data_IF_098096197689
#
_entry.id   IF_098096197689
#
_cell.length_a   1.000
_cell.length_b   1.000
_cell.length_c   1.000
_cell.angle_alpha   90.00
_cell.angle_beta   90.00
_cell.angle_gamma   90.00
#
_symmetry.space_group_name_H-M   'P 1'
#
loop_
_entity.id
_entity.type
_entity.pdbx_description
1 polymer ?
#
# COMPACT_ATOMS: atom_id res chain seq x y z
N UNK A 1 26.72 -20.06 6.00
CA UNK A 1 25.70 -19.22 4.95
C UNK A 1 24.85 -20.19 3.89
N UNK A 2 24.90 -20.63 3.27
CA UNK A 2 24.15 -21.25 2.42
C UNK A 2 23.05 -21.56 2.81
N UNK A 3 22.62 -22.57 4.01
CA UNK A 3 21.44 -22.79 4.44
C UNK A 3 20.42 -21.66 5.44
N UNK A 4 21.19 -20.33 5.71
CA UNK A 4 20.45 -19.34 5.75
C UNK A 4 19.83 -18.55 4.94
N UNK A 5 20.58 -18.38 4.07
CA UNK A 5 20.45 -17.72 2.48
C UNK A 5 19.09 -17.96 1.91
N UNK A 6 19.30 -19.77 1.43
CA UNK A 6 18.31 -20.60 1.74
C UNK A 6 16.59 -20.29 2.11
N UNK A 7 16.72 -20.33 3.60
CA UNK A 7 15.84 -19.78 4.14
C UNK A 7 15.27 -18.45 4.19
N UNK A 8 15.99 -17.75 3.99
CA UNK A 8 15.97 -16.18 3.40
C UNK A 8 15.09 -15.93 2.29
N UNK A 9 15.40 -16.55 1.18
CA UNK A 9 14.70 -16.85 -0.28
C UNK A 9 13.67 -17.55 -0.05
N UNK A 10 13.31 -18.41 1.22
CA UNK A 10 12.05 -19.17 0.81
C UNK A 10 10.99 -18.17 1.79
N UNK A 11 11.79 -17.67 2.66
CA UNK A 11 10.77 -16.38 3.64
C UNK A 11 10.23 -15.55 2.92
N UNK A 12 10.65 -14.65 1.67
CA UNK A 12 11.08 -13.99 1.06
C UNK A 12 9.98 -14.30 -0.48
N UNK A 13 9.93 -15.78 -0.43
CA UNK A 13 9.49 -16.17 -1.19
C UNK A 13 9.83 -16.02 -2.70
N UNK A 14 10.76 -15.88 -2.95
CA UNK A 14 11.86 -15.59 -3.94
C UNK A 14 11.43 -16.50 -5.44
N UNK A 15 11.38 -17.60 -5.23
CA UNK A 15 10.94 -18.44 -6.13
C UNK A 15 9.77 -18.15 -7.06
N UNK A 16 8.49 -17.84 -6.26
CA UNK A 16 7.38 -17.13 -6.82
C UNK A 16 7.24 -15.95 -7.52
N UNK A 17 8.50 -14.82 -7.01
CA UNK A 17 8.47 -13.64 -7.51
C UNK A 17 9.49 -13.79 -8.56
N UNK A 18 10.22 -14.73 -8.97
CA UNK A 18 10.96 -14.89 -10.43
C UNK A 18 9.95 -15.71 -11.10
N UNK A 19 9.40 -16.59 -10.91
CA UNK A 19 8.38 -16.90 -11.71
C UNK A 19 7.05 -16.30 -12.07
N UNK A 20 6.70 -15.09 -11.17
CA UNK A 20 5.30 -14.06 -11.61
C UNK A 20 6.51 -12.92 -12.79
N UNK A 21 7.57 -12.65 -12.42
CA UNK A 21 8.16 -12.19 -14.00
C UNK A 21 8.71 -12.70 -15.27
N UNK A 22 8.42 -13.94 -15.09
CA UNK A 22 8.58 -15.04 -16.36
C UNK A 22 7.47 -14.00 -17.54
N UNK A 23 7.61 -14.13 -18.79
CA UNK A 23 6.73 -14.02 -19.87
C UNK A 23 5.21 -14.50 -19.95
N UNK A 24 4.38 -14.00 -19.91
CA UNK A 24 3.13 -14.47 -19.44
C UNK A 24 2.74 -15.39 -20.59
N UNK A 25 2.19 -16.78 -20.26
CA UNK A 25 1.47 -18.00 -21.10
C UNK A 25 0.36 -17.64 -21.80
N UNK A 26 0.43 -18.30 -23.07
CA UNK A 26 -0.38 -18.01 -23.95
C UNK A 26 -1.98 -18.97 -23.86
N UNK A 27 -3.13 -18.54 -24.02
CA UNK A 27 -3.83 -18.90 -23.60
C UNK A 27 -4.64 -19.22 -22.23
N UNK A 28 -3.81 -18.84 -21.19
CA UNK A 28 -4.23 -19.21 -19.93
C UNK A 28 -5.75 -18.51 -19.51
N UNK A 29 -6.46 -19.28 -18.90
CA UNK A 29 -7.74 -18.60 -18.30
C UNK A 29 -7.43 -17.55 -17.81
N UNK A 30 -8.44 -16.69 -17.83
CA UNK A 30 -8.43 -15.96 -16.45
C UNK A 30 -8.90 -16.34 -14.96
N UNK A 31 -7.83 -15.53 -14.41
CA UNK A 31 -8.29 -15.94 -12.64
C UNK A 31 -8.23 -14.47 -12.03
N UNK A 32 -8.70 -14.10 -10.41
CA UNK A 32 -8.80 -13.27 -10.09
C UNK A 32 -7.37 -13.13 -9.93
N UNK A 33 -6.23 -13.90 -9.20
CA UNK A 33 -5.03 -13.35 -9.42
C UNK A 33 -4.21 -14.24 -10.66
N UNK A 34 -3.71 -13.71 -11.45
CA UNK A 34 -2.73 -14.28 -12.01
C UNK A 34 -1.72 -14.88 -11.68
N UNK A 35 -0.72 -15.83 -12.53
CA UNK A 35 0.36 -16.43 -11.65
C UNK A 35 1.81 -15.73 -12.09
N UNK A 36 1.28 -14.91 -13.47
CA UNK A 36 2.76 -14.15 -14.22
C UNK A 36 1.86 -12.73 -14.63
N UNK A 37 2.50 -11.83 -14.60
CA UNK A 37 2.35 -10.26 -14.92
C UNK A 37 2.30 -10.59 -16.63
N UNK A 38 0.78 -10.28 -16.72
CA UNK A 38 -0.02 -9.96 -18.35
C UNK A 38 -0.52 -11.29 -18.32
N UNK A 39 -1.10 -11.78 -17.85
CA UNK A 39 -2.07 -13.48 -17.46
C UNK A 39 -3.29 -12.72 -17.66
N UNK A 40 -4.60 -13.02 -18.15
CA UNK A 40 -5.61 -12.77 -18.12
C UNK A 40 -6.40 -12.42 -16.29
N UNK A 41 -6.80 -11.48 -16.01
CA UNK A 41 -7.40 -11.36 -14.55
C UNK A 41 -8.82 -11.52 -14.37
N UNK A 42 -9.78 -11.87 -13.80
CA UNK A 42 -11.18 -11.47 -13.31
C UNK A 42 -11.49 -10.31 -12.71
N UNK A 43 -10.36 -9.63 -12.06
CA UNK A 43 -10.80 -8.69 -11.61
C UNK A 43 -10.42 -7.24 -12.56
N UNK A 44 -11.30 -6.63 -12.89
CA UNK A 44 -11.33 -5.70 -13.71
C UNK A 44 -11.24 -4.31 -13.17
N UNK A 45 -11.57 -3.76 -12.05
CA UNK A 45 -11.70 -2.72 -11.46
C UNK A 45 -11.08 -2.73 -9.64
N UNK A 46 -9.85 -2.18 -9.70
CA UNK A 46 -9.50 -1.70 -8.10
C UNK A 46 -9.94 -0.87 -7.39
N UNK A 47 -10.57 -1.07 -6.34
CA UNK A 47 -10.27 0.61 -5.57
C UNK A 47 -9.61 0.19 -4.18
N UNK A 48 -8.68 0.93 -4.51
CA UNK A 48 -8.01 1.31 -3.44
C UNK A 48 -8.10 2.25 -2.17
N UNK A 49 -8.40 1.99 -1.34
CA UNK A 49 -8.84 2.90 0.10
C UNK A 49 -8.03 3.43 1.31
N UNK A 50 -6.79 4.41 1.31
CA UNK A 50 -6.17 4.48 2.38
C UNK A 50 -6.56 5.16 3.46
N UNK A 51 -7.29 4.39 4.43
CA UNK A 51 -7.95 5.23 5.64
C UNK A 51 -7.13 5.25 7.21
N UNK A 52 -6.56 6.42 7.26
CA UNK A 52 -5.61 6.68 8.67
C UNK A 52 -6.55 7.60 9.72
N UNK A 53 -5.97 7.77 10.33
CA UNK A 53 -4.02 7.69 10.95
C UNK A 53 -4.86 7.03 12.29
N UNK A 54 -4.73 5.61 12.32
CA UNK A 54 -5.73 4.82 13.70
C UNK A 54 -4.94 3.33 13.24
N UNK A 55 -5.09 2.87 14.70
CA UNK A 55 -4.32 1.51 14.56
C UNK A 55 -5.31 0.54 14.23
N UNK A 56 -5.19 -0.77 14.33
CA UNK A 56 -5.99 -1.82 14.10
C UNK A 56 -6.83 -1.77 15.28
N UNK A 57 -6.78 -1.95 16.47
CA UNK A 57 -7.54 -1.74 18.21
C UNK A 57 -8.40 -0.83 18.18
N UNK A 58 -7.72 0.38 17.69
CA UNK A 58 -8.70 1.60 18.18
C UNK A 58 -10.34 1.56 16.51
N UNK A 59 -9.93 0.71 16.14
CA UNK A 59 -11.07 0.34 15.05
C UNK A 59 -11.89 -1.10 15.25
N UNK A 60 -11.13 -1.91 14.83
CA UNK A 60 -11.45 -3.21 15.24
C UNK A 60 -10.88 -3.90 16.73
N UNK A 61 -10.81 -3.19 17.89
CA UNK A 61 -10.71 -4.05 18.56
C UNK A 61 -12.15 -5.10 19.64
N UNK A 62 -13.27 -4.67 19.07
CA UNK A 62 -14.10 -5.10 19.29
C UNK A 62 -14.94 -6.36 18.59
N UNK A 63 -14.09 -6.12 17.14
CA UNK A 63 -14.65 -6.84 16.38
C UNK A 63 -14.32 -8.89 17.05
N UNK A 64 -14.12 -8.85 18.02
CA UNK A 64 -14.04 -10.35 18.65
C UNK A 64 -12.97 -11.49 17.29
N UNK A 65 -12.55 -11.15 16.45
CA UNK A 65 -11.34 -12.07 15.35
C UNK A 65 -9.83 -11.52 15.65
N UNK A 66 -9.20 -11.90 15.49
CA UNK A 66 -7.63 -12.16 14.99
C UNK A 66 -7.12 -12.01 16.16
N UNK A 67 -6.24 -10.83 16.81
CA UNK A 67 -5.64 -10.48 17.50
C UNK A 67 -5.98 -8.94 18.08
N UNK A 68 -7.28 -9.22 18.40
CA UNK A 68 -8.21 -7.59 18.72
C UNK A 68 -8.38 -7.38 20.69
N UNK A 69 -8.13 -6.69 20.76
CA UNK A 69 -8.26 -6.51 22.12
C UNK A 69 -9.42 -4.70 22.38
N UNK A 70 -10.32 -4.99 23.05
CA UNK A 70 -11.77 -4.38 23.14
C UNK A 70 -11.19 -2.96 24.18
N UNK A 71 -10.34 -3.33 25.11
CA UNK A 71 -10.28 -2.25 25.96
C UNK A 71 -9.99 -0.78 24.93
N UNK A 72 -9.16 -1.25 23.57
CA UNK A 72 -8.32 -0.23 22.60
C UNK A 72 -9.29 0.87 22.18
N UNK A 73 -10.38 0.23 21.89
CA UNK A 73 -11.60 0.70 20.67
C UNK A 73 -11.86 2.15 20.84
N UNK A 74 -11.93 2.49 20.10
CA UNK A 74 -12.26 4.13 20.32
C UNK A 74 -13.64 4.01 18.61
N UNK A 75 -13.58 4.17 17.76
CA UNK A 75 -14.12 3.55 16.36
C UNK A 75 -14.60 2.57 16.80
N UNK A 76 -15.46 1.57 17.65
CA UNK A 76 -16.01 0.31 16.87
C UNK A 76 -17.29 0.35 16.46
N UNK A 77 -17.47 -0.93 16.36
CA UNK A 77 -18.83 -1.39 15.30
C UNK A 77 -19.75 -0.52 14.98
N UNK A 78 -20.16 0.76 16.45
CA UNK A 78 -21.10 1.22 16.36
C UNK A 78 -20.76 3.04 15.32
N UNK A 79 -20.07 3.07 15.55
CA UNK A 79 -19.17 4.14 14.44
C UNK A 79 -18.88 3.54 13.15
N UNK A 80 -18.21 2.10 13.64
CA UNK A 80 -17.74 1.74 11.70
C UNK A 80 -18.01 0.62 11.45
N UNK A 81 -19.75 0.51 11.22
CA UNK A 81 -20.72 -0.45 11.00
C UNK A 81 -20.04 -1.15 9.25
N UNK A 82 -19.95 -0.40 8.87
CA UNK A 82 -19.34 -0.73 7.49
C UNK A 82 -17.91 -1.74 7.53
N UNK A 83 -17.33 -1.08 7.74
CA UNK A 83 -15.89 -1.89 8.18
C UNK A 83 -15.93 -3.12 8.56
N UNK A 84 -16.35 -3.24 9.80
CA UNK A 84 -16.45 -4.32 10.54
C UNK A 84 -17.73 -5.23 9.61
N UNK A 85 -18.24 -5.18 9.24
CA UNK A 85 -19.28 -5.55 7.62
C UNK A 85 -18.23 -6.07 6.62
N UNK A 86 -17.84 -5.58 6.14
CA UNK A 86 -16.14 -5.84 5.37
C UNK A 86 -15.00 -6.77 6.05
N UNK A 87 -14.96 -6.25 7.25
CA UNK A 87 -13.34 -7.39 7.77
C UNK A 87 -14.07 -8.97 8.49
N UNK A 88 -15.74 -8.76 8.06
CA UNK A 88 -16.56 -10.26 8.77
C UNK A 88 -16.73 -10.94 7.21
N UNK A 89 -16.83 -10.22 6.60
CA UNK A 89 -17.47 -11.18 5.08
C UNK A 89 -16.01 -11.29 4.40
N UNK A 90 -14.99 -10.65 4.35
CA UNK A 90 -13.59 -10.79 3.40
C UNK A 90 -12.68 -11.25 4.25
N UNK A 91 -11.61 -10.50 3.92
CA UNK A 91 -10.01 -11.04 4.50
C UNK A 91 -9.80 -9.77 5.63
N UNK A 92 -9.82 -10.52 6.51
CA UNK A 92 -9.19 -9.57 7.99
C UNK A 92 -7.46 -9.77 8.31
N UNK A 93 -6.82 -8.68 7.92
CA UNK A 93 -5.31 -8.71 8.42
C UNK A 93 -5.31 -8.21 9.49
N UNK A 94 -4.94 -9.03 10.61
CA UNK A 94 -4.91 -8.09 12.37
C UNK A 94 -3.37 -7.76 12.46
N UNK A 95 -2.53 -8.16 12.10
CA UNK A 95 -1.13 -8.09 12.18
C UNK A 95 -0.50 -7.87 11.05
N UNK A 96 -0.87 -6.57 10.36
CA UNK A 96 -0.28 -6.33 8.80
C UNK A 96 0.19 -4.89 9.24
N UNK A 97 1.39 -4.94 9.58
CA UNK A 97 2.43 -3.63 9.48
C UNK A 97 2.76 -2.95 8.34
N UNK A 98 2.81 -1.54 8.49
CA UNK A 98 3.33 -0.62 7.06
C UNK A 98 4.99 -0.33 7.86
N UNK A 99 5.91 -0.54 6.72
CA UNK A 99 7.50 -0.28 7.03
C UNK A 99 7.43 1.06 6.78
N UNK A 100 7.16 1.46 7.50
CA UNK A 100 6.98 3.20 8.42
C UNK A 100 6.65 3.65 8.98
N UNK A 101 7.57 4.57 9.35
CA UNK A 101 6.94 5.55 11.03
C UNK A 101 6.77 6.66 11.17
N UNK A 102 6.10 7.45 10.23
CA UNK A 102 5.42 8.24 9.64
C UNK A 102 4.20 8.28 8.76
N UNK A 103 3.60 9.30 8.34
CA UNK A 103 2.61 9.26 7.26
C UNK A 103 3.54 9.62 6.21
N UNK A 104 4.69 10.27 5.70
CA UNK A 104 5.25 10.82 4.91
C UNK A 104 5.73 9.11 4.05
N UNK A 105 6.14 8.67 4.95
CA UNK A 105 7.17 7.57 4.39
C UNK A 105 6.00 6.14 4.11
N UNK A 106 4.86 6.56 5.01
CA UNK A 106 3.91 5.00 5.16
C UNK A 106 3.04 5.47 3.30
N UNK A 107 2.62 6.83 3.34
CA UNK A 107 2.11 7.09 1.92
C UNK A 107 2.59 6.52 0.96
N UNK A 108 4.33 6.71 0.89
CA UNK A 108 5.15 6.19 0.04
C UNK A 108 5.20 4.87 0.23
N UNK A 109 5.07 4.07 1.23
CA UNK A 109 5.44 2.50 0.93
C UNK A 109 3.94 2.21 0.60
N UNK A 110 2.96 2.87 0.76
CA UNK A 110 1.70 2.15 0.28
C UNK A 110 1.62 2.26 -1.08
N UNK A 111 1.69 3.45 -1.95
CA UNK A 111 1.79 3.65 -2.87
C UNK A 111 2.78 3.31 -4.28
N UNK A 112 3.74 3.33 -3.68
CA UNK A 112 5.46 2.98 -4.87
C UNK A 112 6.32 1.92 -4.04
N UNK A 113 5.66 1.40 -3.15
CA UNK A 113 6.25 -0.05 -2.16
C UNK A 113 7.70 0.00 -1.99
N UNK A 114 7.93 1.78 -1.60
CA UNK A 114 9.24 1.78 -1.28
C UNK A 114 9.29 3.47 -0.73
N UNK A 115 9.73 3.88 0.38
CA UNK A 115 10.07 5.38 0.56
C UNK A 115 11.99 5.96 -0.10
N UNK A 116 11.86 6.71 -0.16
CA UNK A 116 12.86 7.44 -0.87
C UNK A 116 13.60 7.57 0.55
N UNK A 117 14.97 7.05 0.17
CA UNK A 117 16.13 7.37 1.21
C UNK A 117 16.81 8.89 1.40
N UNK A 118 15.87 9.90 0.92
CA UNK A 118 15.82 11.36 1.46
C UNK A 118 14.32 11.73 2.37
N UNK A 119 13.33 10.78 1.49
CA UNK A 119 12.19 11.14 2.40
C UNK A 119 12.28 10.40 4.17
N UNK A 120 13.28 9.34 4.10
CA UNK A 120 13.34 8.59 5.50
C UNK A 120 14.34 8.86 6.38
N UNK A 121 15.17 10.03 5.69
CA UNK A 121 16.52 10.76 6.37
C UNK A 121 15.69 11.96 6.79
N UNK A 122 14.45 12.69 6.40
CA UNK A 122 14.12 14.10 5.92
C UNK A 122 12.92 14.35 6.65
N UNK A 123 12.20 13.49 6.68
CA UNK A 123 10.87 13.17 7.56
C UNK A 123 10.80 13.82 8.82
N UNK A 124 12.31 13.85 9.96
CA UNK A 124 11.70 14.01 11.24
C UNK A 124 12.29 15.51 11.25
N UNK A 125 12.85 16.24 10.55
CA UNK A 125 13.04 17.77 10.24
C UNK A 125 11.87 18.36 9.47
N UNK A 126 10.84 17.71 9.23
CA UNK A 126 9.88 18.21 8.50
C UNK A 126 8.56 18.77 9.29
N UNK A 127 8.23 17.16 10.27
CA UNK A 127 7.58 16.94 10.77
C UNK A 127 8.50 17.63 12.28
N UNK A 128 8.81 18.41 12.78
CA UNK A 128 9.89 19.29 13.71
C UNK A 128 9.87 20.86 13.10
N UNK A 129 8.93 21.06 11.93
CA UNK A 129 8.45 22.17 11.22
C UNK A 129 9.44 23.41 10.71
N UNK A 130 10.65 22.24 10.50
CA UNK A 130 12.23 22.78 9.62
C UNK A 130 11.41 22.04 8.18
N UNK A 131 10.85 23.20 7.32
CA UNK A 131 10.15 22.72 6.31
C UNK A 131 11.20 22.73 5.05
N UNK A 132 11.41 21.36 4.99
CA UNK A 132 11.67 20.71 3.74
C UNK A 132 10.24 20.64 2.34
N UNK A 133 10.94 21.25 1.32
CA UNK A 133 9.64 21.05 0.43
C UNK A 133 9.30 19.70 0.22
N UNK A 134 7.98 19.41 0.33
CA UNK A 134 7.50 18.19 0.18
C UNK A 134 7.15 17.82 -1.30
N UNK A 135 7.75 18.50 -2.17
CA UNK A 135 7.56 18.64 -3.72
C UNK A 135 9.15 18.30 -4.16
N UNK A 136 9.89 18.16 -2.86
CA UNK A 136 11.25 17.65 -3.61
C UNK A 136 11.49 16.93 -4.30
N UNK A 137 11.87 16.71 -5.58
CA UNK A 137 12.26 16.01 -6.89
C UNK A 137 12.61 14.32 -6.18
N UNK A 138 13.70 14.41 -4.99
CA UNK A 138 14.65 13.53 -4.29
C UNK A 138 13.24 12.99 -3.51
N UNK A 139 12.15 13.45 -3.07
CA UNK A 139 10.96 12.69 -2.64
C UNK A 139 10.38 11.57 -3.38
N UNK A 140 10.04 12.10 -4.81
CA UNK A 140 9.81 11.23 -5.56
C UNK A 140 9.87 9.38 -6.35
N UNK A 141 9.52 8.49 -5.86
CA UNK A 141 9.75 6.99 -6.20
C UNK A 141 10.62 7.38 -7.61
N UNK A 142 11.52 6.80 -7.78
CA UNK A 142 11.63 6.73 -9.45
C UNK A 142 11.38 6.14 -10.06
N UNK A 143 10.63 5.00 -9.81
CA UNK A 143 9.73 4.38 -10.35
C UNK A 143 8.42 4.96 -10.74
N UNK A 144 8.10 5.66 -9.99
CA UNK A 144 6.65 6.78 -9.55
C UNK A 144 5.77 6.13 -8.79
N UNK A 145 4.65 6.09 -8.87
CA UNK A 145 3.86 5.52 -8.42
C UNK A 145 2.75 4.67 -8.80
N UNK A 146 1.80 4.21 -8.06
CA UNK A 146 0.29 3.30 -8.85
C UNK A 146 0.16 3.35 -9.90
N UNK A 147 -0.26 4.93 -9.76
CA UNK A 147 -1.15 5.76 -11.47
C UNK A 147 0.21 5.76 -12.04
N UNK A 148 1.18 6.23 -12.04
CA UNK A 148 2.68 6.38 -13.07
C UNK A 148 2.61 4.76 -13.77
N UNK A 149 2.34 3.78 -13.44
CA UNK A 149 2.25 2.36 -13.40
C UNK A 149 1.03 2.27 -14.11
N UNK A 150 -0.48 2.18 -14.01
CA UNK A 150 -0.94 2.37 -14.77
C UNK A 150 -1.24 3.16 -15.90
N UNK A 151 -0.29 4.54 -15.89
CA UNK A 151 -0.70 5.84 -16.90
C UNK A 151 0.39 4.34 -18.39
N UNK A 152 1.98 4.18 -17.31
CA UNK A 152 2.37 3.01 -18.29
C UNK A 152 2.32 2.01 -18.94
N UNK A 153 0.93 1.46 -18.38
CA UNK A 153 0.26 0.53 -18.85
C UNK A 153 -1.02 0.36 -20.04
N UNK A 154 -1.61 1.79 -19.64
CA UNK A 154 -2.80 2.21 -20.88
C UNK A 154 -3.71 2.16 -19.87
N UNK A 155 -3.72 1.59 -18.37
CA UNK A 155 -4.51 1.64 -17.85
C UNK A 155 -5.36 2.94 -17.15
N UNK A 156 -6.65 2.79 -17.42
CA UNK A 156 -7.56 3.92 -17.39
C UNK A 156 -7.27 3.81 -14.94
N UNK A 157 -7.42 5.44 -14.68
CA UNK A 157 -7.17 5.64 -13.12
C UNK A 157 -7.63 6.71 -12.50
N UNK A 158 -8.33 6.55 -11.77
CA UNK A 158 -8.78 8.21 -10.81
C UNK A 158 -7.94 8.41 -9.60
N UNK A 159 -7.22 9.31 -9.13
CA UNK A 159 -6.57 9.90 -8.16
C UNK A 159 -7.58 10.64 -7.54
N UNK A 160 -8.02 10.82 -6.37
CA UNK A 160 -8.98 11.22 -5.17
C UNK A 160 -7.95 12.32 -4.10
N UNK A 161 -6.42 12.56 -4.64
CA UNK A 161 -5.75 13.63 -3.85
C UNK A 161 -4.27 12.86 -2.98
N UNK A 162 -4.07 11.29 -3.41
CA UNK A 162 -3.29 10.91 -3.10
C UNK A 162 -2.07 11.68 -3.53
N UNK A 163 -1.01 11.63 -2.75
CA UNK A 163 0.16 13.35 -3.52
C UNK A 163 -0.56 13.88 -4.93
N UNK A 164 -1.72 14.28 -5.04
CA UNK A 164 -2.27 14.91 -5.96
C UNK A 164 -2.00 16.74 -5.40
N UNK A 165 -1.06 17.07 -5.59
CA UNK A 165 -1.30 18.52 -5.30
C UNK A 165 -2.21 19.21 -6.72
N UNK A 166 -2.70 20.20 -5.83
CA UNK A 166 -3.10 21.48 -6.79
C UNK A 166 -1.81 22.09 -7.25
N UNK A 167 -1.72 22.28 -8.97
CA UNK A 167 -1.26 23.18 -9.26
C UNK A 167 -2.18 24.68 -8.77
N UNK A 168 -1.56 25.38 -8.02
CA UNK A 168 -1.80 26.93 -8.24
C UNK A 168 -1.63 27.61 -9.26
N UNK A 169 -2.75 27.54 -10.05
CA UNK A 169 -2.95 28.25 -11.62
C UNK A 169 -2.02 29.44 -11.07
N UNK A 170 -0.78 29.13 -11.91
CA UNK A 170 0.61 30.96 -11.82
C UNK A 170 -0.07 31.48 -12.72
N UNK A 171 -1.14 32.46 -12.02
CA UNK A 171 -1.18 33.97 -13.36
C UNK A 171 -0.11 33.93 -14.03
N UNK A 172 0.18 33.72 -15.77
CA UNK A 172 1.11 34.48 -16.21
C UNK A 172 1.39 35.85 -15.97
#
# INVERSE_FOLDING_TARGET
LPQLSEKVSVNLRQPRIVEALLPARKNQPARPIPERIGEPSLIRHVVYIIKENRTYDQVFGDIGKGNSDPRLTIYGRDITPNHHAIAEQFVLLDNLYCDAEVSADGHQWSNAAYATDYTEKLWPAGYGGHSESPRAPAMLPGAGYLWDQCARKGLSYRNYGEFAWRQSEGKA
#
